data_IF_688778983888
#
_entry.id   IF_688778983888
#
_cell.length_a   1.000
_cell.length_b   1.000
_cell.length_c   1.000
_cell.angle_alpha   90.00
_cell.angle_beta   90.00
_cell.angle_gamma   90.00
#
_symmetry.space_group_name_H-M   'P 1'
#
loop_
_entity.id
_entity.type
_entity.pdbx_description
1 polymer ?
#
# COMPACT_ATOMS: atom_id res chain seq x y z
N UNK A 1 -16.53 -29.25 19.08
CA UNK A 1 -15.34 -28.99 18.20
C UNK A 1 -14.94 -27.70 18.13
N UNK A 2 -13.62 -27.64 18.18
CA UNK A 2 -13.34 -25.76 17.89
C UNK A 2 -12.98 -25.75 16.73
N UNK A 3 -14.27 -24.28 16.73
CA UNK A 3 -14.65 -23.77 15.43
C UNK A 3 -13.25 -23.24 14.86
N UNK A 4 -12.84 -23.22 13.49
CA UNK A 4 -11.92 -23.24 13.20
C UNK A 4 -11.96 -21.68 11.48
N UNK A 5 -11.33 -20.55 11.84
CA UNK A 5 -11.69 -19.36 10.65
C UNK A 5 -10.68 -19.70 10.12
N UNK A 6 -10.70 -18.91 9.07
CA UNK A 6 -10.33 -18.51 7.40
C UNK A 6 -9.69 -17.23 7.03
N UNK A 7 -8.76 -16.91 7.04
CA UNK A 7 -8.67 -15.13 6.42
C UNK A 7 -7.58 -15.21 5.06
N UNK A 8 -8.20 -14.62 3.76
CA UNK A 8 -8.15 -14.18 2.61
C UNK A 8 -6.93 -13.28 3.01
N UNK A 9 -5.62 -13.16 2.79
CA UNK A 9 -5.34 -11.89 2.76
C UNK A 9 -4.51 -11.71 1.01
N UNK A 10 -4.64 -10.68 0.50
CA UNK A 10 -4.67 -10.06 -0.63
C UNK A 10 -3.18 -9.82 -0.92
N UNK A 11 -2.35 -10.21 -2.08
CA UNK A 11 -1.55 -9.11 -2.21
C UNK A 11 -0.87 -7.70 -1.99
N UNK A 12 -1.50 -6.85 -1.91
CA UNK A 12 -1.82 -5.77 -1.35
C UNK A 12 -1.98 -5.44 -0.08
N UNK A 13 -2.11 -6.32 0.66
CA UNK A 13 -2.57 -6.41 2.32
C UNK A 13 -1.67 -6.72 3.03
N UNK A 14 -0.36 -6.53 2.93
CA UNK A 14 0.40 -7.60 3.81
C UNK A 14 0.89 -6.99 5.02
N UNK A 15 -0.39 -6.48 5.46
CA UNK A 15 0.01 -5.61 6.74
C UNK A 15 0.07 -6.72 8.17
N UNK A 16 0.62 -6.58 9.11
CA UNK A 16 0.34 -6.84 10.44
C UNK A 16 -1.40 -6.63 11.53
N UNK A 17 -1.37 -5.53 10.92
CA UNK A 17 -2.52 -4.27 11.37
C UNK A 17 -3.63 -4.64 10.91
N UNK A 18 -4.16 -5.76 9.82
CA UNK A 18 -5.47 -5.85 9.31
C UNK A 18 -6.55 -6.78 10.10
N UNK A 19 -7.61 -5.88 10.27
CA UNK A 19 -8.60 -6.38 11.13
C UNK A 19 -9.14 -8.08 10.44
N UNK A 20 -8.99 -8.06 9.37
CA UNK A 20 -9.44 -10.00 8.85
C UNK A 20 -7.91 -10.94 9.36
N UNK A 21 -7.14 -10.56 9.62
CA UNK A 21 -5.91 -11.22 10.21
C UNK A 21 -6.24 -11.05 12.10
N UNK A 22 -6.62 -9.52 12.68
CA UNK A 22 -6.79 -9.86 13.92
C UNK A 22 -7.95 -10.25 13.99
N UNK A 23 -8.51 -10.59 13.97
CA UNK A 23 -10.19 -11.45 14.18
C UNK A 23 -9.07 -13.30 14.03
N UNK A 24 -8.00 -13.75 13.46
CA UNK A 24 -7.66 -15.18 13.82
C UNK A 24 -7.69 -14.95 14.87
N UNK A 25 -7.21 -16.69 15.40
CA UNK A 25 -6.12 -17.18 16.98
C UNK A 25 -5.29 -17.57 16.04
N UNK A 26 -3.81 -17.34 15.90
CA UNK A 26 -2.70 -17.72 15.09
C UNK A 26 -2.34 -19.15 14.95
N UNK A 27 -2.84 -19.64 16.39
CA UNK A 27 -2.14 -21.23 16.80
C UNK A 27 -3.17 -22.05 16.06
N UNK A 28 -4.59 -21.48 15.76
CA UNK A 28 -5.62 -22.53 14.78
C UNK A 28 -6.09 -22.31 14.31
N UNK A 29 -6.52 -20.98 13.36
CA UNK A 29 -6.62 -20.34 12.46
C UNK A 29 -6.11 -20.45 10.93
N UNK A 30 -6.73 -20.18 10.14
CA UNK A 30 -5.79 -20.34 8.79
C UNK A 30 -5.88 -19.33 8.28
N UNK A 31 -4.35 -18.68 7.49
CA UNK A 31 -4.13 -17.71 6.94
C UNK A 31 -3.97 -18.46 5.11
N UNK A 32 -4.75 -17.63 4.31
CA UNK A 32 -4.62 -18.13 3.34
C UNK A 32 -4.30 -17.15 2.29
N UNK A 33 -3.36 -16.92 1.13
CA UNK A 33 -2.23 -16.46 0.55
C UNK A 33 -2.49 -16.98 -1.14
N UNK A 34 -2.63 -16.46 -1.70
CA UNK A 34 -2.18 -17.18 -3.27
C UNK A 34 -1.99 -16.37 -4.64
N UNK A 35 -0.74 -16.95 -5.08
CA UNK A 35 -0.23 -16.12 -6.38
C UNK A 35 -1.15 -16.70 -7.87
N UNK A 36 -2.34 -15.98 -8.00
CA UNK A 36 -3.07 -16.68 -9.18
C UNK A 36 -2.50 -16.33 -10.47
N UNK A 37 -3.18 -16.61 -11.59
CA UNK A 37 -2.66 -16.56 -13.29
C UNK A 37 -3.79 -15.28 -13.24
N UNK A 38 -4.97 -15.06 -12.80
CA UNK A 38 -6.09 -13.75 -12.92
C UNK A 38 -5.65 -12.47 -12.61
N UNK A 39 -4.75 -12.74 -11.77
CA UNK A 39 -4.45 -11.44 -10.94
C UNK A 39 -3.25 -10.98 -11.41
N UNK A 40 -2.43 -11.96 -11.97
CA UNK A 40 -1.23 -11.57 -13.09
C UNK A 40 -1.52 -11.45 -14.43
N UNK A 41 -2.12 -11.97 -14.57
CA UNK A 41 -2.72 -11.51 -16.00
C UNK A 41 -3.80 -10.37 -16.75
N UNK A 42 -4.77 -10.06 -15.57
CA UNK A 42 -6.18 -9.05 -16.43
C UNK A 42 -5.86 -8.01 -16.71
N UNK A 43 -4.29 -7.52 -16.74
CA UNK A 43 -3.56 -6.30 -17.47
C UNK A 43 -2.29 -6.78 -17.48
N UNK A 44 -1.25 -6.53 -18.49
CA UNK A 44 0.08 -6.74 -19.04
C UNK A 44 0.73 -5.88 -17.75
N UNK A 45 0.83 -6.38 -16.53
CA UNK A 45 1.24 -5.89 -15.39
C UNK A 45 3.18 -6.09 -15.96
N UNK A 46 3.93 -4.86 -15.13
CA UNK A 46 5.31 -4.68 -15.59
C UNK A 46 5.30 -6.11 -15.02
N UNK A 47 6.70 -7.00 -15.84
CA UNK A 47 6.95 -7.98 -14.99
C UNK A 47 7.82 -7.70 -13.36
N UNK A 48 8.52 -6.40 -13.42
CA UNK A 48 8.93 -6.06 -12.10
C UNK A 48 8.18 -5.76 -10.41
N UNK A 49 6.69 -5.26 -10.73
CA UNK A 49 5.29 -5.18 -10.53
C UNK A 49 5.47 -6.83 -10.00
N UNK A 50 4.78 -7.50 -11.15
CA UNK A 50 4.62 -9.01 -10.35
C UNK A 50 5.59 -9.88 -9.24
N UNK A 51 6.72 -9.70 -9.64
CA UNK A 51 7.97 -9.88 -8.89
C UNK A 51 7.91 -9.16 -7.65
N UNK A 52 7.68 -8.11 -7.46
CA UNK A 52 7.90 -7.69 -6.22
C UNK A 52 6.76 -7.80 -5.35
N UNK A 53 5.22 -7.93 -5.79
CA UNK A 53 4.15 -9.01 -5.23
C UNK A 53 4.43 -9.85 -5.07
N UNK A 54 4.72 -10.95 -5.63
CA UNK A 54 4.88 -12.13 -5.13
C UNK A 54 6.50 -12.19 -3.99
N UNK A 55 7.22 -11.73 -4.14
CA UNK A 55 8.16 -11.75 -3.50
C UNK A 55 7.77 -11.29 -1.89
N UNK A 56 7.11 -10.34 -2.26
CA UNK A 56 7.04 -9.51 -0.81
C UNK A 56 5.34 -10.63 -0.04
N UNK A 57 4.28 -11.26 -0.95
CA UNK A 57 3.67 -12.28 -0.37
C UNK A 57 4.04 -13.29 0.16
N UNK A 58 5.61 -13.70 -0.70
CA UNK A 58 6.15 -15.16 0.07
C UNK A 58 6.79 -14.61 1.57
N UNK A 59 7.15 -13.29 1.25
CA UNK A 59 7.79 -12.62 2.60
C UNK A 59 7.27 -12.98 3.64
N UNK A 60 5.98 -11.94 3.32
CA UNK A 60 4.98 -11.98 4.40
C UNK A 60 4.44 -13.39 4.59
N UNK A 61 4.06 -14.22 4.30
CA UNK A 61 3.86 -15.20 4.71
C UNK A 61 4.87 -16.37 5.72
N UNK A 62 6.22 -16.01 5.15
CA UNK A 62 7.17 -16.37 6.38
C UNK A 62 7.19 -15.87 7.74
N UNK A 63 6.80 -14.36 7.63
CA UNK A 63 6.30 -13.36 8.76
C UNK A 63 5.59 -13.78 9.21
N UNK A 64 4.09 -14.27 8.68
CA UNK A 64 3.09 -14.96 9.71
C UNK A 64 3.68 -16.04 10.51
N UNK A 65 4.03 -16.83 9.41
CA UNK A 65 4.49 -18.04 10.13
C UNK A 65 5.63 -18.21 11.53
N UNK A 66 6.72 -17.08 11.21
CA UNK A 66 7.57 -16.67 12.48
C UNK A 66 7.05 -16.09 13.83
N UNK A 67 5.44 -14.87 13.39
CA UNK A 67 4.50 -15.01 14.30
C UNK A 67 3.43 -16.20 14.91
N UNK A 68 3.56 -17.22 14.58
CA UNK A 68 2.61 -18.55 14.88
C UNK A 68 1.38 -18.51 14.25
N UNK A 69 1.65 -17.71 13.15
CA UNK A 69 0.03 -18.04 12.43
C UNK A 69 -0.11 -19.45 11.41
N UNK A 70 -0.79 -20.16 11.34
CA UNK A 70 -0.65 -21.26 10.20
C UNK A 70 -1.31 -20.20 9.48
N UNK A 71 -0.35 -20.98 7.59
CA UNK A 71 -0.54 -20.29 6.81
C UNK A 71 -0.38 -21.20 5.39
N UNK A 72 -1.44 -21.32 5.08
CA UNK A 72 -1.13 -22.27 3.58
C UNK A 72 -0.99 -21.30 2.40
N UNK A 73 -0.03 -21.20 1.76
CA UNK A 73 0.43 -20.21 0.64
C UNK A 73 0.65 -21.18 -0.49
N UNK A 74 0.15 -20.43 -1.46
CA UNK A 74 -0.53 -21.38 -3.01
C UNK A 74 0.42 -20.04 -4.10
N UNK A 75 1.59 -21.08 -4.70
CA UNK A 75 2.36 -20.51 -5.51
C UNK A 75 1.84 -20.52 -7.06
N UNK A 76 2.52 -19.33 -7.76
CA UNK A 76 1.55 -19.50 -8.96
C UNK A 76 2.25 -20.97 -9.70
N UNK A 77 3.09 -21.60 -9.92
CA UNK A 77 3.13 -22.99 -10.39
C UNK A 77 3.42 -24.05 -9.38
N UNK A 78 2.34 -23.99 -8.56
CA UNK A 78 1.86 -25.12 -8.05
C UNK A 78 0.99 -26.18 -8.92
N UNK A 79 0.90 -27.26 -9.27
CA UNK A 79 -0.09 -27.80 -10.31
C UNK A 79 -1.41 -27.62 -9.77
N UNK A 80 -1.54 -27.62 -8.35
CA UNK A 80 -2.63 -27.67 -7.78
C UNK A 80 -3.58 -26.24 -7.90
N UNK A 81 -3.07 -25.41 -7.95
CA UNK A 81 -3.28 -23.86 -8.47
C UNK A 81 -5.00 -23.92 -9.06
N UNK A 82 -5.66 -22.85 -9.26
CA UNK A 82 -6.48 -23.08 -9.27
C UNK A 82 -7.16 -21.92 -10.16
N UNK A 83 -6.01 -21.57 -10.43
CA UNK A 83 -5.78 -19.77 -11.40
C UNK A 83 -6.15 -17.95 -10.88
N UNK A 84 -7.27 -18.32 -10.11
CA UNK A 84 -8.23 -17.23 -9.42
C UNK A 84 -7.93 -17.27 -7.55
N UNK A 85 -8.30 -16.27 -6.97
CA UNK A 85 -8.69 -16.04 -5.83
C UNK A 85 -9.76 -16.69 -5.18
N UNK A 86 -10.63 -16.85 -6.06
CA UNK A 86 -12.37 -17.20 -5.81
C UNK A 86 -12.19 -18.94 -5.87
N UNK A 87 -11.30 -18.94 -6.77
CA UNK A 87 -11.06 -20.90 -7.07
C UNK A 87 -10.24 -20.97 -5.52
N UNK A 88 -8.87 -20.92 -5.41
CA UNK A 88 -8.47 -20.88 -4.13
C UNK A 88 -9.06 -20.84 -3.20
N UNK A 89 -10.16 -19.90 -2.71
CA UNK A 89 -10.81 -19.87 -1.36
C UNK A 89 -11.88 -20.95 -1.25
N UNK A 90 -12.51 -21.33 -2.42
CA UNK A 90 -13.32 -22.70 -2.66
C UNK A 90 -12.72 -24.00 -2.60
N UNK A 91 -11.44 -24.00 -3.10
CA UNK A 91 -10.77 -25.34 -2.69
C UNK A 91 -10.08 -25.45 -1.57
N UNK A 92 -9.99 -24.50 -0.44
CA UNK A 92 -9.65 -24.51 0.40
C UNK A 92 -10.89 -24.56 1.56
N UNK A 93 -11.94 -24.24 1.16
CA UNK A 93 -13.20 -24.69 1.88
C UNK A 93 -13.57 -25.50 1.78
N UNK A 94 -13.29 -26.42 0.45
CA UNK A 94 -14.04 -27.50 0.26
C UNK A 94 -12.85 -28.97 1.12
N UNK A 95 -11.82 -28.25 1.43
CA UNK A 95 -10.64 -29.58 1.69
C UNK A 95 -10.89 -29.29 3.02
N UNK A 96 -11.29 -28.25 4.08
CA UNK A 96 -11.63 -28.14 5.41
C UNK A 96 -12.82 -27.85 5.82
N UNK A 97 -13.20 -27.85 6.83
CA UNK A 97 -14.50 -26.90 7.42
C UNK A 97 -14.27 -25.69 8.49
N UNK A 98 -14.63 -24.41 7.56
CA UNK A 98 -14.70 -23.40 8.69
C UNK A 98 -15.99 -22.47 8.85
N UNK A 99 -15.95 -21.90 10.21
CA UNK A 99 -17.07 -21.26 10.52
C UNK A 99 -17.20 -19.75 9.92
N UNK A 100 -16.30 -19.51 9.68
CA UNK A 100 -16.26 -17.94 9.25
C UNK A 100 -15.03 -17.45 7.84
N UNK A 101 -15.33 -17.10 7.08
CA UNK A 101 -14.02 -16.31 6.16
C UNK A 101 -14.10 -15.21 6.36
N UNK A 102 -12.95 -14.47 7.03
CA UNK A 102 -12.76 -12.94 7.28
C UNK A 102 -11.81 -12.38 5.65
N UNK A 103 -12.00 -11.25 5.63
CA UNK A 103 -12.03 -10.74 4.41
C UNK A 103 -11.50 -9.24 4.63
N UNK A 104 -10.49 -8.31 4.25
CA UNK A 104 -10.56 -6.90 4.31
C UNK A 104 -11.26 -6.61 2.74
N UNK A 105 -11.69 -5.20 3.09
CA UNK A 105 -12.16 -4.44 1.36
C UNK A 105 -10.71 -4.68 1.17
N UNK A 106 -11.45 -5.25 -0.37
CA UNK A 106 -10.26 -5.00 -1.33
C UNK A 106 -10.22 -3.68 -2.54
N UNK A 107 -8.57 -3.80 -2.53
CA UNK A 107 -8.42 -2.18 -3.40
C UNK A 107 -9.03 -2.46 -5.04
N UNK A 108 -9.55 -3.61 -5.77
CA UNK A 108 -10.28 -3.43 -6.84
C UNK A 108 -11.86 -4.30 -6.89
N UNK A 109 -12.81 -3.22 -7.84
CA UNK A 109 -14.20 -3.81 -7.60
C UNK A 109 -14.14 -5.04 -8.73
N UNK A 110 -13.42 -5.32 -9.43
CA UNK A 110 -13.56 -6.59 -10.02
C UNK A 110 -12.90 -7.62 -8.75
N UNK A 111 -12.40 -7.83 -8.03
CA UNK A 111 -12.27 -8.99 -7.10
C UNK A 111 -13.29 -8.52 -6.06
N UNK A 112 -13.22 -7.91 -5.25
CA UNK A 112 -14.51 -7.37 -4.82
C UNK A 112 -15.89 -8.39 -4.58
N UNK A 113 -16.33 -7.63 -6.17
CA UNK A 113 -17.77 -8.34 -6.75
C UNK A 113 -17.37 -9.61 -7.08
N UNK A 114 -16.56 -10.18 -7.12
CA UNK A 114 -15.66 -11.72 -8.00
C UNK A 114 -16.05 -12.54 -6.63
N UNK A 115 -15.76 -11.97 -5.26
CA UNK A 115 -16.19 -12.72 -3.99
C UNK A 115 -17.22 -12.77 -3.31
N UNK A 116 -17.56 -11.39 -3.62
CA UNK A 116 -19.15 -10.96 -2.95
C UNK A 116 -20.34 -11.84 -3.54
N UNK A 117 -20.48 -12.36 -5.04
CA UNK A 117 -21.25 -12.93 -5.88
C UNK A 117 -21.32 -14.58 -5.65
N UNK A 118 -20.07 -14.99 -4.67
CA UNK A 118 -19.85 -16.12 -4.72
C UNK A 118 -20.54 -17.34 -3.71
N UNK A 119 -21.45 -15.91 -3.17
CA UNK A 119 -22.62 -16.75 -1.76
C UNK A 119 -21.35 -17.36 -0.71
N UNK A 120 -20.43 -17.04 -0.43
CA UNK A 120 -19.60 -17.51 0.86
C UNK A 120 -20.07 -17.07 1.82
N UNK A 121 -19.82 -17.72 2.93
CA UNK A 121 -20.25 -17.38 4.50
C UNK A 121 -18.62 -16.17 4.91
N UNK A 122 -18.50 -15.06 3.76
CA UNK A 122 -17.70 -14.13 4.33
C UNK A 122 -17.83 -12.95 5.27
N UNK A 123 -17.27 -12.54 6.16
CA UNK A 123 -17.02 -11.49 7.11
C UNK A 123 -16.15 -10.44 6.54
N UNK A 124 -16.46 -9.56 6.43
CA UNK A 124 -16.16 -8.28 5.58
C UNK A 124 -15.72 -7.45 6.83
N UNK A 125 -14.44 -7.27 6.67
CA UNK A 125 -13.78 -5.92 7.37
C UNK A 125 -13.44 -4.69 6.60
N UNK A 126 -13.76 -3.45 7.05
CA UNK A 126 -13.57 -2.39 6.48
C UNK A 126 -11.65 -2.65 6.20
N UNK A 127 -11.05 -1.87 5.41
CA UNK A 127 -9.40 -1.25 5.32
C UNK A 127 -9.09 -0.16 6.05
N UNK A 128 -8.69 -0.52 7.36
CA UNK A 128 -7.88 0.13 8.20
C UNK A 128 -6.84 0.88 7.72
N UNK A 129 -6.38 0.61 7.29
CA UNK A 129 -5.06 0.77 6.51
C UNK A 129 -5.07 2.27 5.60
N UNK A 130 -6.22 2.87 5.71
CA UNK A 130 -6.97 4.20 4.86
C UNK A 130 -7.02 4.76 5.77
N UNK A 131 -6.62 6.63 5.99
CA UNK A 131 -7.82 7.54 7.05
C UNK A 131 -8.85 7.78 7.17
N UNK A 132 -9.65 7.09 5.66
CA UNK A 132 -11.05 7.62 5.72
C UNK A 132 -11.37 6.37 5.11
N UNK A 133 -12.88 5.94 5.59
CA UNK A 133 -13.57 4.72 5.27
C UNK A 133 -14.19 5.38 4.14
N UNK A 134 -14.83 4.33 3.67
CA UNK A 134 -15.47 4.60 2.34
C UNK A 134 -16.71 5.13 2.59
N UNK A 135 -17.31 4.63 3.69
CA UNK A 135 -18.27 5.50 4.44
C UNK A 135 -18.88 6.72 4.74
N UNK A 136 -17.30 7.26 5.34
CA UNK A 136 -16.93 8.35 5.41
C UNK A 136 -16.83 9.43 4.36
N UNK A 137 -15.85 8.78 3.22
CA UNK A 137 -16.12 9.30 1.71
C UNK A 137 -17.57 9.73 1.32
N UNK A 138 -18.04 8.71 1.28
CA UNK A 138 -19.46 8.98 0.40
C UNK A 138 -20.19 9.95 1.45
N UNK A 139 -20.24 9.67 2.81
CA UNK A 139 -20.62 10.72 3.25
C UNK A 139 -20.50 12.61 3.82
N UNK A 140 -19.06 12.76 3.20
CA UNK A 140 -18.52 13.75 2.82
C UNK A 140 -18.87 14.03 1.43
N UNK A 141 -18.83 13.81 0.56
CA UNK A 141 -19.08 13.68 -0.82
C UNK A 141 -20.88 14.07 -1.12
N UNK A 142 -21.39 13.51 -0.22
CA UNK A 142 -23.29 13.95 -0.34
C UNK A 142 -23.52 14.90 -0.32
N UNK A 143 -24.07 15.47 -1.45
CA UNK A 143 -24.78 16.95 -1.86
C UNK A 143 -23.99 17.49 -2.25
N UNK A 144 -22.78 17.38 -3.07
CA UNK A 144 -21.48 18.10 -3.47
C UNK A 144 -21.98 18.21 -4.86
N UNK A 145 -22.19 19.46 -5.45
CA UNK A 145 -22.43 19.46 -6.80
C UNK A 145 -20.69 19.01 -7.33
N UNK A 146 -19.78 19.50 -6.94
CA UNK A 146 -18.24 19.68 -7.60
C UNK A 146 -17.54 18.79 -6.01
N UNK A 147 -17.05 17.76 -6.52
CA UNK A 147 -15.78 17.22 -5.39
C UNK A 147 -14.13 18.00 -5.92
N UNK A 148 -13.56 18.39 -4.95
CA UNK A 148 -12.18 19.02 -5.20
C UNK A 148 -11.36 18.48 -3.73
N UNK A 149 -10.23 17.75 -4.12
CA UNK A 149 -9.34 17.41 -2.95
C UNK A 149 -8.92 18.64 -1.97
N UNK A 150 -8.55 19.77 -2.59
CA UNK A 150 -8.77 20.96 -1.52
C UNK A 150 -9.54 20.69 -0.28
N UNK A 151 -10.71 20.98 -0.37
CA UNK A 151 -11.68 20.75 0.81
C UNK A 151 -11.85 19.66 1.22
N UNK A 152 -11.44 18.52 0.75
CA UNK A 152 -11.40 16.89 1.27
C UNK A 152 -9.96 17.19 2.47
N UNK A 153 -8.92 17.91 1.75
CA UNK A 153 -7.81 18.34 2.48
C UNK A 153 -8.11 18.52 4.35
N UNK A 154 -8.37 19.82 3.77
CA UNK A 154 -8.71 20.93 4.83
C UNK A 154 -9.63 19.89 5.94
N UNK A 155 -10.71 19.33 5.78
CA UNK A 155 -11.41 18.71 6.38
C UNK A 155 -10.80 17.00 7.18
N UNK A 156 -9.92 16.71 6.52
CA UNK A 156 -9.37 15.51 7.11
C UNK A 156 -7.98 16.10 8.03
N UNK A 157 -7.32 17.13 7.67
CA UNK A 157 -6.42 17.46 9.04
C UNK A 157 -6.79 18.43 9.98
N UNK A 158 -8.40 19.16 9.73
CA UNK A 158 -9.35 19.46 10.72
C UNK A 158 -9.04 18.15 11.63
N UNK A 159 -9.80 17.13 11.42
CA UNK A 159 -10.45 15.78 11.81
C UNK A 159 -9.13 14.79 12.47
N UNK A 160 -8.06 15.22 11.88
CA UNK A 160 -7.07 14.45 12.18
C UNK A 160 -6.07 15.30 13.29
N UNK A 161 -5.82 16.34 13.10
CA UNK A 161 -5.50 17.48 14.07
C UNK A 161 -4.08 17.48 13.37
N UNK A 162 -3.43 17.56 12.19
CA UNK A 162 -2.84 17.50 11.37
C UNK A 162 -2.43 18.66 11.04
N UNK A 163 -0.89 19.52 11.43
CA UNK A 163 0.16 20.84 11.55
C UNK A 163 -1.08 21.76 11.82
N UNK A 164 -1.83 21.70 12.95
CA UNK A 164 -2.96 22.86 12.96
C UNK A 164 -2.47 23.60 14.56
N UNK A 165 -2.91 24.55 14.37
CA UNK A 165 -2.56 25.69 15.80
C UNK A 165 -3.55 24.93 17.18
N UNK A 166 -3.28 25.69 18.19
CA UNK A 166 -4.25 25.04 18.87
C UNK A 166 -5.40 25.09 19.09
N UNK A 167 -5.82 26.92 18.39
CA UNK A 167 -7.09 27.12 17.77
C UNK A 167 -7.70 26.76 16.31
N UNK A 168 -7.11 25.71 16.05
CA UNK A 168 -7.48 25.54 15.30
C UNK A 168 -7.28 25.89 13.36
N UNK A 169 -6.45 26.72 13.77
CA UNK A 169 -6.30 27.19 12.35
C UNK A 169 -4.70 26.70 12.09
N UNK A 170 -4.72 26.68 10.41
CA UNK A 170 -3.05 25.61 10.31
C UNK A 170 -2.27 26.36 10.06
N UNK A 171 -1.09 25.58 10.62
CA UNK A 171 0.45 26.38 10.61
C UNK A 171 0.84 27.20 9.77
N UNK A 172 1.52 28.11 9.85
CA UNK A 172 1.69 28.54 8.79
C UNK A 172 0.99 29.30 8.47
N UNK A 173 -0.67 29.54 8.42
CA UNK A 173 -1.20 30.92 8.42
C UNK A 173 -2.25 29.99 6.66
N UNK A 174 -1.66 29.23 6.22
CA UNK A 174 -2.83 28.40 5.01
C UNK A 174 -2.57 27.09 4.91
N UNK A 175 -3.61 26.61 4.04
CA UNK A 175 -3.47 25.14 4.21
C UNK A 175 -2.66 24.47 3.28
N UNK A 176 -2.28 25.23 2.29
CA UNK A 176 -1.60 24.26 0.88
C UNK A 176 -0.08 25.45 0.69
N UNK A 177 0.65 24.99 0.75
CA UNK A 177 2.07 25.49 0.00
C UNK A 177 2.76 25.36 -1.33
N UNK A 178 1.90 24.68 -2.01
CA UNK A 178 2.07 23.96 -3.54
C UNK A 178 2.67 24.91 -4.19
N UNK A 179 2.37 26.36 -4.18
CA UNK A 179 2.88 27.67 -4.49
C UNK A 179 4.70 27.89 -4.54
N UNK A 180 5.36 27.74 -3.28
CA UNK A 180 6.96 27.22 -2.91
C UNK A 180 7.21 25.76 -3.38
N UNK A 181 6.60 25.00 -4.11
CA UNK A 181 6.79 23.90 -4.15
C UNK A 181 7.59 23.77 -5.60
N UNK A 182 8.05 25.01 -6.12
CA UNK A 182 8.65 24.66 -7.47
C UNK A 182 9.72 25.30 -7.83
N UNK A 183 10.85 25.27 -7.27
CA UNK A 183 12.14 25.93 -7.46
C UNK A 183 13.16 25.45 -8.38
N UNK A 184 13.40 25.51 -9.27
CA UNK A 184 14.45 25.14 -10.31
C UNK A 184 15.77 23.89 -9.65
N UNK A 185 15.71 23.30 -9.82
CA UNK A 185 17.26 22.05 -9.64
C UNK A 185 18.74 22.67 -10.13
N UNK A 186 19.53 22.86 -8.35
CA UNK A 186 20.43 23.54 -8.85
C UNK A 186 21.68 22.98 -9.48
N UNK A 187 22.01 23.82 -10.64
CA UNK A 187 23.15 22.73 -11.32
C UNK A 187 24.05 21.68 -10.72
N UNK A 188 24.87 22.10 -9.38
CA UNK A 188 25.45 21.24 -8.38
C UNK A 188 24.32 20.24 -7.50
N UNK A 189 22.91 20.06 -7.68
CA UNK A 189 22.40 19.23 -6.42
C UNK A 189 22.69 17.60 -6.55
N UNK A 190 23.13 17.74 -5.40
CA UNK A 190 23.29 16.20 -5.05
C UNK A 190 21.99 15.41 -4.66
N UNK A 191 20.77 14.75 -5.49
CA UNK A 191 19.68 14.07 -4.75
C UNK A 191 20.43 13.03 -4.27
N UNK A 192 19.62 12.33 -3.17
CA UNK A 192 20.36 11.21 -2.06
C UNK A 192 19.99 10.03 -3.27
N UNK A 193 21.52 9.18 -2.62
CA UNK A 193 21.73 8.10 -3.62
C UNK A 193 20.43 6.86 -3.60
N UNK A 194 20.04 6.91 -4.76
CA UNK A 194 18.74 5.28 -4.25
C UNK A 194 19.34 4.38 -3.13
N UNK A 195 18.76 4.23 -2.24
CA UNK A 195 18.48 2.81 -1.67
C UNK A 195 18.43 1.87 -2.65
N UNK A 196 18.99 1.17 -2.51
CA UNK A 196 18.65 -0.44 -3.25
C UNK A 196 18.86 -1.61 -2.50
N UNK A 197 17.83 -2.46 -2.43
CA UNK A 197 17.73 -3.64 -1.63
C UNK A 197 18.22 -4.68 -2.69
N UNK A 198 18.85 -6.15 -1.65
CA UNK A 198 19.61 -6.52 -2.73
C UNK A 198 18.74 -8.10 -2.79
N UNK A 199 18.33 -8.88 -3.92
CA UNK A 199 17.26 -9.99 -4.11
C UNK A 199 18.14 -11.06 -3.26
N UNK A 200 17.08 -11.76 -2.06
CA UNK A 200 17.91 -13.04 -1.58
C UNK A 200 16.88 -14.00 -2.50
N UNK A 201 17.06 -15.68 -1.56
CA UNK A 201 17.00 -16.56 -2.01
C UNK A 201 15.57 -16.52 -2.87
N UNK A 202 14.32 -16.28 -2.32
CA UNK A 202 12.98 -16.20 -1.96
C UNK A 202 12.79 -15.08 -3.27
N UNK A 203 13.38 -13.76 -3.10
CA UNK A 203 13.14 -12.91 -4.07
C UNK A 203 13.95 -13.76 -6.03
N UNK A 204 15.08 -14.08 -5.81
CA UNK A 204 15.73 -14.80 -7.22
C UNK A 204 14.79 -15.72 -7.61
N UNK A 205 13.91 -16.75 -6.74
CA UNK A 205 13.48 -17.48 -7.21
C UNK A 205 12.09 -17.33 -7.76
N UNK A 206 11.74 -16.18 -7.37
CA UNK A 206 10.26 -15.61 -7.83
C UNK A 206 10.76 -14.48 -9.18
N UNK A 207 11.91 -13.86 -9.21
CA UNK A 207 12.49 -13.61 -10.32
C UNK A 207 12.71 -14.30 -11.45
N UNK A 208 13.13 -15.62 -11.40
CA UNK A 208 13.29 -16.70 -12.35
C UNK A 208 11.66 -16.83 -12.82
N UNK A 209 10.74 -17.41 -12.02
CA UNK A 209 9.34 -17.80 -12.31
C UNK A 209 8.90 -16.77 -13.34
N UNK A 210 8.95 -15.62 -12.63
CA UNK A 210 8.36 -13.99 -13.56
C UNK A 210 9.10 -14.24 -14.82
N UNK A 211 10.34 -14.42 -14.71
CA UNK A 211 11.16 -14.25 -16.25
C UNK A 211 10.58 -15.83 -16.98
N UNK A 212 10.04 -16.46 -16.54
CA UNK A 212 9.79 -17.77 -17.30
C UNK A 212 8.29 -17.24 -17.84
N UNK A 213 7.79 -16.72 -17.15
CA UNK A 213 5.96 -17.10 -17.61
C UNK A 213 5.56 -15.57 -18.03
N UNK A 214 6.44 -14.47 -17.70
CA UNK A 214 5.65 -13.05 -18.33
C UNK A 214 6.68 -12.77 -18.81
N UNK A 215 8.16 -13.12 -19.83
CA UNK A 215 8.62 -12.82 -20.89
C UNK A 215 8.02 -12.04 -22.19
N UNK A 216 6.68 -12.26 -21.96
CA UNK A 216 6.00 -11.18 -23.64
C UNK A 216 5.58 -10.02 -22.76
N UNK A 217 5.53 -9.59 -21.67
CA UNK A 217 4.96 -8.17 -21.14
C UNK A 217 5.74 -7.01 -20.78
N UNK A 218 5.47 -6.04 -21.35
CA UNK A 218 6.65 -4.78 -21.41
C UNK A 218 7.37 -4.38 -20.04
N UNK A 219 8.39 -4.39 -20.44
CA UNK A 219 9.35 -4.27 -19.16
C UNK A 219 10.40 -5.02 -18.64
N UNK A 220 11.88 -4.62 -18.34
CA UNK A 220 12.99 -5.78 -17.40
C UNK A 220 12.77 -6.06 -16.62
N UNK A 221 13.31 -6.96 -16.05
CA UNK A 221 13.36 -7.53 -13.97
C UNK A 221 14.84 -7.10 -13.81
N UNK A 222 15.90 -6.37 -15.03
CA UNK A 222 17.16 -6.16 -14.33
C UNK A 222 17.25 -5.04 -13.12
N UNK A 223 17.81 -5.12 -12.64
CA UNK A 223 17.92 -3.55 -11.51
C UNK A 223 17.18 -3.88 -10.46
N UNK A 224 16.33 -4.76 -9.76
CA UNK A 224 15.27 -5.29 -9.67
C UNK A 224 15.89 -5.10 -7.83
N UNK A 225 15.53 -3.80 -7.41
CA UNK A 225 15.70 -3.25 -5.67
C UNK A 225 14.66 -2.53 -4.80
N UNK A 226 13.32 -3.30 -5.41
CA UNK A 226 11.83 -2.76 -4.22
C UNK A 226 12.36 -3.22 -2.70
N UNK A 227 12.12 -2.79 -1.89
CA UNK A 227 11.87 -2.97 -0.48
C UNK A 227 10.68 -4.19 -0.34
N UNK A 228 10.70 -5.14 -0.33
CA UNK A 228 9.78 -6.56 -0.02
C UNK A 228 9.56 -6.80 1.19
N UNK A 229 10.12 -6.51 2.16
CA UNK A 229 9.88 -6.78 3.37
C UNK A 229 9.58 -5.39 4.32
N UNK A 230 8.66 -5.27 5.54
CA UNK A 230 8.55 -4.32 6.05
C UNK A 230 10.10 -3.94 6.88
N UNK A 231 11.03 -5.14 6.97
CA UNK A 231 11.67 -3.89 7.71
C UNK A 231 12.75 -2.96 6.54
N UNK A 232 12.48 -3.41 5.22
CA UNK A 232 13.42 -2.97 3.91
C UNK A 232 12.68 -1.80 3.83
N UNK A 233 11.34 -1.96 4.00
CA UNK A 233 10.38 -0.66 3.74
C UNK A 233 10.73 0.35 4.66
N UNK A 234 10.96 -0.16 6.14
CA UNK A 234 11.21 0.87 7.23
C UNK A 234 12.73 1.64 7.10
N UNK A 235 13.67 1.03 6.13
CA UNK A 235 14.34 1.38 6.17
C UNK A 235 14.56 1.99 4.79
N UNK A 236 13.80 2.20 4.18
CA UNK A 236 13.72 3.09 3.05
C UNK A 236 13.02 4.48 3.59
N UNK A 237 11.94 4.57 4.20
CA UNK A 237 11.03 5.53 4.80
C UNK A 237 12.44 6.29 5.66
N UNK A 238 12.98 5.35 6.89
CA UNK A 238 14.60 5.99 7.14
C UNK A 238 15.39 6.93 6.82
N UNK A 239 15.38 6.18 5.65
CA UNK A 239 16.85 7.00 4.23
C UNK A 239 15.99 8.43 3.80
N UNK A 240 14.41 8.52 3.47
CA UNK A 240 14.33 9.83 2.82
C UNK A 240 13.94 10.49 3.91
N UNK A 241 13.65 10.23 5.13
CA UNK A 241 13.32 11.20 6.70
C UNK A 241 14.93 11.92 6.45
N UNK A 242 15.76 11.12 6.44
CA UNK A 242 17.14 11.77 6.75
C UNK A 242 17.85 12.38 5.66
N UNK A 243 17.58 12.35 4.73
CA UNK A 243 18.25 12.46 3.24
C UNK A 243 17.04 13.26 2.65
N UNK A 244 15.93 12.83 2.09
CA UNK A 244 15.23 13.18 0.99
C UNK A 244 14.22 14.60 1.43
N UNK A 245 13.36 14.25 2.65
CA UNK A 245 12.20 15.32 3.52
C UNK A 245 12.82 16.44 3.22
N UNK A 246 13.48 17.06 3.60
CA UNK A 246 13.84 18.28 3.67
C UNK A 246 13.90 19.21 2.63
N UNK A 247 14.23 18.82 1.14
CA UNK A 247 14.39 19.04 -0.28
C UNK A 247 13.20 18.89 -0.73
N UNK A 248 12.31 17.97 -0.47
CA UNK A 248 11.06 17.38 -1.24
C UNK A 248 10.02 18.30 -1.64
N UNK A 249 9.50 19.60 -0.74
CA UNK A 249 8.80 20.35 -1.06
C UNK A 249 9.63 21.03 -2.49
N UNK A 250 11.28 21.95 -2.34
CA UNK A 250 11.71 22.44 -3.21
C UNK A 250 11.62 21.68 -4.45
N UNK A 251 11.91 20.68 -4.84
CA UNK A 251 11.98 19.92 -6.43
C UNK A 251 10.66 19.16 -6.34
N UNK A 252 9.55 19.38 -6.14
CA UNK A 252 8.43 18.38 -6.23
C UNK A 252 8.61 18.04 -7.56
N UNK A 253 8.63 18.96 -8.72
CA UNK A 253 8.21 19.35 -9.82
C UNK A 253 9.36 19.15 -10.83
N UNK A 254 10.25 19.40 -9.98
CA UNK A 254 11.73 19.36 -10.96
C UNK A 254 11.94 17.53 -11.62
N UNK A 255 12.74 17.96 -12.83
CA UNK A 255 13.16 17.15 -13.22
C UNK A 255 14.71 16.86 -14.37
N UNK A 256 15.72 15.70 -14.09
CA UNK A 256 17.28 15.63 -14.31
C UNK A 256 17.15 14.67 -15.14
N UNK A 257 17.83 14.57 -15.90
CA UNK A 257 18.77 13.97 -16.77
C UNK A 257 19.50 12.67 -15.93
N UNK A 258 19.24 11.62 -16.25
CA UNK A 258 19.93 10.29 -15.20
C UNK A 258 19.59 10.49 -13.65
N UNK A 259 18.86 11.84 -13.23
CA UNK A 259 18.12 11.76 -11.79
C UNK A 259 16.96 11.05 -11.91
N UNK A 260 16.42 9.59 -11.83
CA UNK A 260 15.29 9.27 -11.77
C UNK A 260 14.23 9.58 -10.99
N UNK A 261 14.67 9.87 -9.79
CA UNK A 261 14.26 9.80 -8.36
C UNK A 261 14.33 10.96 -7.38
N UNK A 262 14.89 11.93 -7.85
CA UNK A 262 15.63 13.32 -7.02
C UNK A 262 15.47 13.11 -5.50
N UNK A 263 14.62 13.77 -5.14
CA UNK A 263 14.13 13.70 -3.81
C UNK A 263 12.99 13.14 -3.26
N UNK A 264 12.33 12.20 -4.28
CA UNK A 264 11.28 11.55 -3.73
C UNK A 264 11.32 10.43 -2.79
N UNK A 265 9.80 10.17 -2.25
CA UNK A 265 10.44 8.89 -1.23
C UNK A 265 10.79 7.55 -1.41
N UNK A 266 10.23 7.40 -2.80
CA UNK A 266 10.04 6.12 -3.18
C UNK A 266 9.25 4.98 -2.73
N UNK A 267 8.91 5.20 -1.74
CA UNK A 267 7.77 4.67 -1.11
C UNK A 267 6.55 4.08 -1.30
N UNK A 268 5.87 4.48 -2.46
CA UNK A 268 4.48 4.04 -2.87
C UNK A 268 4.31 2.54 -3.24
N UNK A 269 4.95 1.69 -3.80
CA UNK A 269 4.62 0.35 -3.86
C UNK A 269 5.01 0.18 -2.49
N UNK A 270 5.65 0.38 -1.55
CA UNK A 270 5.45 -0.39 0.17
C UNK A 270 4.15 -0.35 0.12
N UNK A 271 4.18 1.19 0.30
CA UNK A 271 2.43 1.52 1.48
C UNK A 271 1.71 1.26 0.75
N UNK A 272 1.23 0.88 -0.46
CA UNK A 272 0.35 0.65 -0.93
C UNK A 272 -0.21 -0.52 -0.99
N UNK A 273 1.10 -2.25 -0.77
CA UNK A 273 1.01 -2.93 -0.82
C UNK A 273 0.68 -3.62 1.44
N UNK A 274 0.86 -2.38 1.93
CA UNK A 274 0.68 -2.34 3.81
C UNK A 274 1.69 -2.54 4.54
N UNK A 275 3.41 -2.99 3.64
CA UNK A 275 4.61 -2.78 4.48
C UNK A 275 4.89 -1.29 5.32
N UNK A 276 4.37 -0.41 4.84
CA UNK A 276 4.14 1.03 5.54
C UNK A 276 3.13 1.41 6.17
N UNK A 277 2.71 2.03 7.26
CA UNK A 277 1.63 2.52 7.92
C UNK A 277 1.78 4.21 7.66
N UNK A 278 0.79 4.70 6.61
CA UNK A 278 0.76 6.09 6.40
C UNK A 278 0.40 6.70 8.00
N UNK A 279 -0.53 6.36 8.59
CA UNK A 279 -0.20 6.97 10.02
C UNK A 279 1.54 7.39 10.83
N UNK A 280 2.52 6.20 10.62
CA UNK A 280 3.09 6.85 11.20
C UNK A 280 4.03 7.42 10.49
N UNK A 281 4.09 7.22 9.12
CA UNK A 281 4.75 7.89 7.86
C UNK A 281 3.98 9.88 8.42
N UNK A 282 3.14 9.85 8.25
CA UNK A 282 2.47 11.20 8.69
C UNK A 282 3.18 11.31 9.93
N UNK A 283 3.40 10.88 11.20
CA UNK A 283 3.39 11.35 12.54
C UNK A 283 5.19 11.72 12.07
N UNK A 284 5.58 10.99 11.15
CA UNK A 284 7.32 10.82 11.71
C UNK A 284 7.42 12.38 11.04
N UNK A 285 6.93 12.98 9.67
CA UNK A 285 6.66 13.93 9.22
C UNK A 285 6.83 15.36 9.85
N UNK A 286 5.55 15.39 10.95
CA UNK A 286 4.72 16.12 11.64
C UNK A 286 6.24 15.83 12.67
N UNK A 287 6.73 15.26 13.53
CA UNK A 287 7.38 15.05 14.31
C UNK A 287 8.76 16.24 13.73
N UNK A 288 9.36 15.52 12.49
CA UNK A 288 10.33 16.13 11.29
C UNK A 288 10.27 17.56 12.00
N UNK A 289 9.23 18.29 11.42
CA UNK A 289 8.84 19.43 11.08
C UNK A 289 8.69 20.59 12.39
N UNK A 290 7.97 19.61 13.55
CA UNK A 290 8.17 20.32 14.85
C UNK A 290 9.56 20.35 15.71
N UNK A 291 10.47 19.64 15.33
CA UNK A 291 11.89 19.86 15.59
C UNK A 291 12.71 20.41 15.17
N UNK A 292 12.05 21.19 14.15
CA UNK A 292 12.64 21.81 13.51
C UNK A 292 13.30 21.74 12.41
N UNK A 293 13.24 20.25 11.79
CA UNK A 293 14.50 19.35 10.36
C UNK A 293 14.23 20.22 9.28
N UNK A 294 13.07 20.10 9.40
CA UNK A 294 12.29 20.29 7.58
C UNK A 294 11.13 21.31 7.85
N UNK A 295 11.46 22.29 6.69
CA UNK A 295 10.35 23.25 6.37
C UNK A 295 9.05 22.89 6.12
N UNK A 296 8.18 23.94 6.11
CA UNK A 296 6.77 23.76 6.60
C UNK A 296 6.45 23.39 5.20
N UNK A 297 6.68 23.88 4.04
CA UNK A 297 6.12 23.63 2.44
C UNK A 297 6.54 22.35 2.56
N UNK A 298 8.04 22.03 2.94
CA UNK A 298 7.75 20.38 2.32
C UNK A 298 7.25 18.82 3.54
N UNK A 299 6.93 19.54 4.36
CA UNK A 299 6.39 18.69 5.92
C UNK A 299 4.74 18.58 4.93
N UNK A 300 4.24 19.35 4.86
CA UNK A 300 2.47 19.68 4.35
C UNK A 300 2.87 19.49 3.12
N UNK A 301 3.48 19.66 2.00
CA UNK A 301 3.98 19.27 0.63
C UNK A 301 3.49 17.70 0.58
N UNK A 302 4.45 17.10 1.68
CA UNK A 302 4.17 15.29 1.52
C UNK A 302 2.86 14.92 2.17
N UNK A 303 2.87 15.55 3.35
CA UNK A 303 1.49 15.06 4.24
C UNK A 303 -0.05 15.18 3.43
N UNK A 304 0.07 16.29 2.39
CA UNK A 304 -0.97 16.74 1.51
C UNK A 304 -0.98 15.51 0.06
N UNK A 305 0.06 14.89 -0.17
CA UNK A 305 0.35 13.15 -0.94
C UNK A 305 -0.79 12.50 -0.81
N UNK A 306 -0.22 12.39 0.60
CA UNK A 306 -1.02 10.95 1.75
C UNK A 306 -2.27 11.40 1.66
N UNK A 307 -2.45 12.04 3.35
CA UNK A 307 -3.54 12.64 3.57
C UNK A 307 -4.97 12.97 2.48
N UNK A 308 -4.15 13.67 1.98
CA UNK A 308 -5.17 14.64 0.40
C UNK A 308 -5.37 13.69 -0.59
N UNK A 309 -4.17 13.89 -1.60
CA UNK A 309 -4.15 12.48 -2.89
C UNK A 309 -4.95 11.15 -2.55
N UNK A 310 -3.75 10.49 -2.00
CA UNK A 310 -4.18 8.75 -1.63
C UNK A 310 -5.59 8.88 -1.70
N UNK A 311 -5.75 9.36 -0.16
CA UNK A 311 -6.81 9.61 0.42
C UNK A 311 -8.16 9.59 -0.51
N UNK A 312 -8.33 10.81 -0.93
CA UNK A 312 -9.25 11.60 -2.33
C UNK A 312 -9.68 10.54 -3.01
N UNK A 313 -8.20 10.10 -3.81
CA UNK A 313 -8.32 9.38 -4.91
C UNK A 313 -8.82 8.20 -4.58
N UNK A 314 -8.58 7.41 -3.58
CA UNK A 314 -9.52 5.77 -2.98
C UNK A 314 -11.18 6.12 -3.14
N UNK A 315 -11.18 7.51 -1.88
CA UNK A 315 -12.58 7.71 -1.90
C UNK A 315 -13.63 7.99 -3.56
N UNK A 316 -12.69 8.38 -4.46
CA UNK A 316 -13.37 8.71 -5.87
C UNK A 316 -13.77 7.12 -6.52
N UNK A 317 -12.32 6.76 -6.39
CA UNK A 317 -12.74 5.17 -7.02
C UNK A 317 -13.94 4.75 -6.28
N UNK A 318 -14.01 4.60 -5.31
CA UNK A 318 -15.43 3.69 -4.73
C UNK A 318 -16.55 4.25 -4.62
N UNK A 319 -16.87 5.60 -5.11
CA UNK A 319 -17.72 6.57 -5.58
C UNK A 319 -18.30 6.09 -6.53
N UNK A 320 -17.46 5.78 -7.64
CA UNK A 320 -17.89 6.07 -9.00
C UNK A 320 -17.90 4.52 -9.44
N UNK A 321 -17.20 3.36 -9.02
CA UNK A 321 -17.24 2.26 -9.58
C UNK A 321 -18.81 1.32 -9.52
N UNK A 322 -19.22 0.66 -10.52
CA UNK A 322 -18.49 0.57 -11.80
C UNK A 322 -18.41 1.22 -12.56
N UNK A 323 -18.87 2.33 -12.53
CA UNK A 323 -18.99 3.62 -14.11
C UNK A 323 -17.99 4.61 -14.50
#
# INVERSE_FOLDING_TARGET
MSQRQLALILGDQLSFNLPSLQALNPARDLVLLAEVHEEASHVPHHPQKIAFLFSAMRHFAEALRQRGYQVHYVTLDDPANSGSLLGELQRQLAAESFTAVHLCETGDWRVEKSLKDADLPITWHADTRFLCSRERFAAWAAGKKQLRMEFFYREQRKRLNILLNPDGTPVGGAWNFDADNRQALPKNAKPPYPLRVTPDAITEEVLALVRQRFSHHYGSLDDFHYPITHADAERLWGYFLDHGLAAFGDYQDAMACDEPYLFHARISAALNIGLLDVRQLISDVEAAYWAGRVPLNAAEGFIRQLLGWREYVRGIYWLHMPE
#
